data_IF_039385628091
#
_entry.id   IF_039385628091
#
_cell.length_a   1.000
_cell.length_b   1.000
_cell.length_c   1.000
_cell.angle_alpha   90.00
_cell.angle_beta   90.00
_cell.angle_gamma   90.00
#
_symmetry.space_group_name_H-M   'P 1'
#
loop_
_entity.id
_entity.type
_entity.pdbx_description
1 polymer ?
#
# COMPACT_ATOMS: atom_id res chain seq x y z
N UNK A 1 -46.09 42.80 -41.76
CA UNK A 1 -45.24 43.11 -42.86
C UNK A 1 -44.08 44.24 -42.88
N UNK A 2 -42.77 43.94 -42.78
CA UNK A 2 -42.33 43.04 -43.37
C UNK A 2 -41.29 41.95 -42.68
N UNK A 3 -41.35 41.21 -43.45
CA UNK A 3 -39.97 39.87 -43.81
C UNK A 3 -38.60 40.14 -42.96
N UNK A 4 -38.01 39.37 -41.85
CA UNK A 4 -36.98 39.19 -41.51
C UNK A 4 -36.26 37.89 -42.00
N UNK A 5 -35.42 38.30 -43.03
CA UNK A 5 -34.27 37.16 -43.64
C UNK A 5 -33.90 36.40 -42.71
N UNK A 6 -33.50 35.05 -42.85
CA UNK A 6 -33.08 34.43 -42.29
C UNK A 6 -31.94 33.47 -42.84
N UNK A 7 -30.45 34.31 -42.16
CA UNK A 7 -29.01 34.35 -43.04
C UNK A 7 -28.88 33.02 -41.66
N UNK A 8 -28.36 31.98 -42.52
CA UNK A 8 -28.11 30.51 -42.08
C UNK A 8 -26.44 30.75 -42.22
N UNK A 9 -25.90 30.75 -41.24
CA UNK A 9 -24.65 30.76 -40.88
C UNK A 9 -24.63 29.22 -40.72
N UNK A 10 -23.89 28.61 -41.70
CA UNK A 10 -22.70 27.30 -42.29
C UNK A 10 -21.64 27.38 -40.95
N UNK A 11 -21.59 27.20 -40.39
CA UNK A 11 -20.59 26.69 -39.50
C UNK A 11 -19.67 25.71 -39.98
N UNK A 12 -18.95 26.03 -41.69
CA UNK A 12 -17.92 25.16 -41.74
C UNK A 12 -17.25 24.81 -40.72
N UNK A 13 -17.72 23.52 -40.39
CA UNK A 13 -16.65 21.91 -39.13
C UNK A 13 -15.47 21.97 -40.32
N UNK A 14 -14.43 23.00 -40.13
CA UNK A 14 -13.40 22.43 -40.55
C UNK A 14 -12.71 21.69 -40.24
N UNK A 15 -12.49 20.15 -40.97
CA UNK A 15 -12.02 18.83 -41.13
C UNK A 15 -10.65 18.68 -40.38
N UNK A 16 -10.54 18.01 -38.88
CA UNK A 16 -9.45 17.77 -38.36
C UNK A 16 -8.61 17.78 -38.85
N UNK A 17 -7.55 18.69 -38.89
CA UNK A 17 -5.93 17.77 -39.42
C UNK A 17 -5.39 17.10 -38.57
N UNK A 18 -5.50 15.80 -39.22
CA UNK A 18 -4.63 14.39 -38.38
C UNK A 18 -3.30 14.98 -37.87
N UNK A 19 -3.80 14.95 -36.29
CA UNK A 19 -2.65 15.06 -35.16
C UNK A 19 -1.63 13.37 -35.21
N UNK A 20 -0.34 13.57 -36.22
CA UNK A 20 0.86 12.90 -36.35
C UNK A 20 0.66 12.48 -35.10
N UNK A 21 0.03 11.07 -34.59
CA UNK A 21 0.65 10.51 -33.22
C UNK A 21 1.84 10.49 -33.45
N UNK A 22 2.73 10.80 -32.95
CA UNK A 22 4.19 10.69 -33.21
C UNK A 22 3.87 8.87 -32.77
N UNK A 23 5.25 8.64 -33.13
CA UNK A 23 5.30 6.78 -33.19
C UNK A 23 5.26 6.04 -32.04
N UNK A 24 4.47 5.65 -31.25
CA UNK A 24 4.19 4.91 -30.11
C UNK A 24 4.80 4.30 -29.59
N UNK A 25 5.58 3.42 -30.35
CA UNK A 25 6.19 2.14 -30.37
C UNK A 25 7.65 2.82 -29.95
N UNK A 26 8.22 3.77 -30.44
CA UNK A 26 9.45 4.43 -30.57
C UNK A 26 9.45 5.21 -29.03
N UNK A 27 8.45 6.16 -28.59
CA UNK A 27 8.36 6.69 -27.35
C UNK A 27 8.33 5.63 -26.15
N UNK A 28 7.78 4.81 -26.55
CA UNK A 28 7.18 3.40 -25.37
C UNK A 28 8.67 2.71 -25.01
N UNK A 29 9.43 3.00 -26.19
CA UNK A 29 11.29 2.07 -26.17
C UNK A 29 11.84 2.61 -25.15
N UNK A 30 12.33 4.66 -25.41
CA UNK A 30 12.60 5.67 -25.08
C UNK A 30 11.96 5.48 -23.91
N UNK A 31 10.79 5.41 -23.25
CA UNK A 31 10.20 5.14 -21.81
C UNK A 31 10.93 4.39 -21.18
N UNK A 32 10.88 2.87 -22.32
CA UNK A 32 11.86 1.64 -21.08
C UNK A 32 12.81 1.76 -20.87
N UNK A 33 13.97 2.49 -22.04
CA UNK A 33 15.27 2.72 -21.49
C UNK A 33 15.46 3.99 -20.49
N UNK A 34 14.61 4.83 -20.85
CA UNK A 34 14.89 5.86 -19.58
C UNK A 34 14.43 5.43 -18.11
N UNK A 35 13.56 4.76 -17.83
CA UNK A 35 12.77 4.24 -17.19
C UNK A 35 13.99 3.07 -16.52
N UNK A 36 14.46 2.26 -17.43
CA UNK A 36 15.85 1.21 -16.77
C UNK A 36 17.04 1.78 -16.88
N UNK A 37 17.39 3.10 -17.08
CA UNK A 37 18.18 3.51 -16.55
C UNK A 37 18.20 4.38 -15.44
N UNK A 38 17.23 5.04 -14.98
CA UNK A 38 16.85 5.86 -13.75
C UNK A 38 17.57 5.27 -12.42
N UNK A 39 17.44 3.73 -12.40
CA UNK A 39 18.07 3.45 -11.30
C UNK A 39 19.55 3.17 -10.97
N UNK A 40 19.99 2.35 -12.17
CA UNK A 40 21.89 2.38 -12.41
C UNK A 40 21.96 4.34 -12.35
N UNK A 41 21.94 5.01 -12.70
CA UNK A 41 22.01 6.39 -13.21
C UNK A 41 22.09 7.01 -11.58
N UNK A 42 21.05 6.57 -10.68
CA UNK A 42 20.62 7.03 -9.01
C UNK A 42 21.57 6.74 -8.42
N UNK A 43 22.24 5.33 -8.70
CA UNK A 43 23.15 4.44 -7.76
C UNK A 43 24.40 4.77 -8.17
N UNK A 44 24.87 5.09 -9.49
CA UNK A 44 26.29 6.13 -9.96
C UNK A 44 26.60 7.36 -9.57
N UNK A 45 25.29 8.19 -9.34
CA UNK A 45 25.32 9.84 -8.69
C UNK A 45 25.64 9.45 -7.15
N UNK A 46 24.91 8.15 -6.37
CA UNK A 46 24.71 8.54 -5.21
C UNK A 46 26.55 8.13 -4.91
N UNK A 47 26.98 6.87 -5.55
CA UNK A 47 28.17 6.32 -5.44
C UNK A 47 29.39 7.58 -5.83
N UNK A 48 29.22 8.55 -6.49
CA UNK A 48 29.72 9.73 -6.86
C UNK A 48 29.55 10.69 -5.51
N UNK A 49 28.22 10.95 -5.40
CA UNK A 49 28.57 12.45 -4.36
C UNK A 49 28.93 11.20 -3.18
N UNK A 50 28.92 10.24 -2.54
CA UNK A 50 29.76 9.46 -1.22
C UNK A 50 31.34 9.75 -1.89
N UNK A 51 31.69 9.54 -2.43
CA UNK A 51 33.56 9.36 -2.93
C UNK A 51 33.91 10.65 -2.83
N UNK A 52 33.02 11.61 -3.14
CA UNK A 52 33.62 13.01 -4.05
C UNK A 52 34.38 13.70 -2.66
N UNK A 53 34.05 13.33 -1.22
CA UNK A 53 34.60 13.93 -0.27
C UNK A 53 33.78 15.14 -0.13
N UNK A 54 32.41 15.67 -0.54
CA UNK A 54 31.83 16.75 0.23
C UNK A 54 30.94 15.86 0.86
N UNK A 55 30.70 14.58 1.61
CA UNK A 55 30.09 13.95 2.82
C UNK A 55 30.89 13.50 3.33
N UNK A 56 30.30 13.37 4.45
CA UNK A 56 31.23 12.52 5.82
C UNK A 56 30.64 10.77 5.14
N UNK A 57 31.70 10.24 4.59
CA UNK A 57 31.36 8.52 4.57
C UNK A 57 30.59 7.69 5.43
N UNK A 58 31.24 8.23 6.55
CA UNK A 58 30.47 7.06 7.79
C UNK A 58 29.30 7.17 7.73
N UNK A 59 28.72 8.78 7.21
CA UNK A 59 27.19 9.08 7.72
C UNK A 59 26.67 8.87 6.65
N UNK A 60 27.22 8.90 5.49
CA UNK A 60 26.49 8.31 4.09
C UNK A 60 27.36 8.06 3.43
N UNK A 61 27.58 5.92 3.70
CA UNK A 61 28.53 5.27 3.21
C UNK A 61 27.83 5.19 1.49
N UNK A 62 29.03 5.06 0.66
CA UNK A 62 28.63 4.80 -1.06
C UNK A 62 28.08 3.09 -1.00
N UNK A 63 27.01 2.84 -1.89
CA UNK A 63 26.55 1.80 -2.65
C UNK A 63 26.99 0.63 -2.29
N UNK A 64 28.29 0.34 -2.63
CA UNK A 64 29.49 -0.36 -2.74
C UNK A 64 29.81 -1.10 -1.22
N UNK A 65 29.56 -0.26 -0.44
CA UNK A 65 29.95 -0.25 1.27
C UNK A 65 28.38 -0.97 1.69
N UNK A 66 27.17 -0.04 1.37
CA UNK A 66 26.12 -0.75 1.42
C UNK A 66 25.92 -2.61 0.87
N UNK A 67 26.37 -2.80 0.18
CA UNK A 67 26.21 -3.87 -0.49
C UNK A 67 27.14 -4.82 0.46
N UNK A 68 28.02 -4.36 0.50
CA UNK A 68 29.16 -5.58 1.43
C UNK A 68 28.62 -5.52 3.10
N UNK A 69 28.04 -4.69 3.37
CA UNK A 69 27.02 -4.81 4.90
C UNK A 69 25.91 -5.47 4.82
N UNK A 70 25.52 -5.59 3.54
CA UNK A 70 24.18 -6.55 3.44
C UNK A 70 24.35 -8.24 3.05
N UNK A 71 25.88 -8.39 1.88
CA UNK A 71 26.57 -9.91 1.90
C UNK A 71 26.85 -10.47 3.43
N UNK A 72 27.89 -9.59 3.91
CA UNK A 72 27.94 -9.95 5.51
C UNK A 72 26.82 -10.23 6.11
N UNK A 73 25.63 -9.44 6.51
CA UNK A 73 24.57 -9.72 7.20
C UNK A 73 24.51 -11.42 6.49
N UNK A 74 23.89 -11.31 5.33
CA UNK A 74 23.39 -12.52 4.63
C UNK A 74 24.52 -14.08 5.39
N UNK A 75 25.48 -13.74 4.82
CA UNK A 75 26.65 -14.64 5.19
C UNK A 75 26.60 -15.36 7.15
N UNK A 76 26.51 -14.31 7.74
CA UNK A 76 26.32 -14.50 9.06
C UNK A 76 24.86 -15.55 9.48
N UNK A 77 23.97 -15.91 8.50
CA UNK A 77 22.73 -16.17 8.70
C UNK A 77 21.45 -15.59 8.95
N UNK A 78 22.33 -14.72 9.73
CA UNK A 78 21.25 -13.80 10.31
C UNK A 78 20.07 -12.85 9.97
N UNK A 79 20.44 -13.09 8.14
CA UNK A 79 19.30 -12.27 7.60
C UNK A 79 18.32 -12.72 7.22
N UNK A 80 18.25 -14.00 7.12
CA UNK A 80 16.96 -15.06 7.33
C UNK A 80 16.33 -14.67 8.35
N UNK A 81 16.88 -15.50 9.97
CA UNK A 81 15.83 -14.88 10.76
C UNK A 81 14.93 -13.83 10.66
N UNK A 82 15.63 -12.91 10.75
CA UNK A 82 14.93 -11.37 10.77
C UNK A 82 14.12 -11.28 9.35
N UNK A 83 14.19 -11.64 8.40
CA UNK A 83 13.39 -11.49 7.60
C UNK A 83 12.56 -12.39 7.59
N UNK A 84 12.17 -13.37 8.03
CA UNK A 84 11.20 -14.38 8.20
C UNK A 84 10.46 -14.03 9.51
N UNK A 85 10.92 -13.17 10.62
CA UNK A 85 10.39 -12.50 11.62
C UNK A 85 9.35 -11.47 10.99
N UNK A 86 9.85 -10.68 10.54
CA UNK A 86 9.49 -9.41 9.73
C UNK A 86 8.39 -9.50 8.94
N UNK A 87 8.38 -10.45 7.69
CA UNK A 87 7.52 -11.36 7.35
C UNK A 87 6.01 -12.17 7.76
N UNK A 88 6.78 -12.57 8.57
CA UNK A 88 5.40 -13.24 9.93
C UNK A 88 4.56 -12.51 10.39
N UNK A 89 5.18 -10.98 10.92
CA UNK A 89 4.90 -10.17 11.34
C UNK A 89 3.39 -9.03 10.23
N UNK A 90 3.73 -9.04 9.24
CA UNK A 90 3.42 -8.61 7.93
C UNK A 90 2.19 -9.29 7.87
N UNK A 91 2.66 -10.30 7.05
CA UNK A 91 1.64 -11.55 7.14
C UNK A 91 0.15 -11.91 7.31
N UNK A 92 0.82 -11.72 9.04
CA UNK A 92 0.22 -12.45 10.48
C UNK A 92 -1.03 -10.73 10.59
N UNK A 93 -0.52 -10.22 10.45
CA UNK A 93 -1.59 -8.83 10.70
C UNK A 93 -2.17 -8.25 9.70
N UNK A 94 -1.35 -8.41 8.38
CA UNK A 94 -2.34 -7.92 7.17
C UNK A 94 -3.85 -9.02 7.02
N UNK A 95 -3.62 -10.07 7.01
CA UNK A 95 -4.45 -11.37 7.56
C UNK A 95 -5.53 -10.59 8.68
N UNK A 96 -5.04 -10.97 9.29
CA UNK A 96 -6.17 -10.27 11.00
C UNK A 96 -6.83 -8.70 9.99
N UNK A 97 -6.01 -8.00 9.93
CA UNK A 97 -6.56 -6.52 10.04
C UNK A 97 -7.09 -6.59 8.77
N UNK A 98 -6.52 -7.08 7.83
CA UNK A 98 -7.65 -7.15 6.52
C UNK A 98 -8.89 -8.11 6.60
N UNK A 99 -9.05 -9.03 7.51
CA UNK A 99 -10.30 -9.69 7.46
C UNK A 99 -11.59 -8.64 8.65
N UNK A 100 -10.77 -8.24 9.38
CA UNK A 100 -11.18 -7.32 10.56
C UNK A 100 -12.12 -6.32 9.28
N UNK A 101 -11.25 -5.35 8.63
CA UNK A 101 -11.25 -4.21 7.94
C UNK A 101 -12.37 -4.62 6.59
N UNK A 102 -12.10 -5.70 6.56
CA UNK A 102 -13.33 -6.05 5.79
C UNK A 102 -15.19 -6.16 5.87
N UNK A 103 -14.96 -7.28 7.16
CA UNK A 103 -15.67 -7.43 8.08
C UNK A 103 -16.23 -6.19 8.33
N UNK A 104 -15.90 -5.33 9.07
CA UNK A 104 -16.88 -4.52 10.03
C UNK A 104 -17.01 -3.37 8.56
N UNK A 105 -16.36 -3.14 7.54
CA UNK A 105 -16.55 -2.21 6.44
C UNK A 105 -17.75 -2.61 5.65
N UNK A 106 -17.79 -3.90 5.74
CA UNK A 106 -19.49 -4.08 5.13
C UNK A 106 -20.59 -3.82 5.85
N UNK A 107 -19.65 -4.24 7.40
CA UNK A 107 -20.80 -4.22 8.41
C UNK A 107 -21.60 -2.52 8.67
N UNK A 108 -20.82 -1.39 8.21
CA UNK A 108 -20.77 -0.17 8.71
C UNK A 108 -21.34 0.31 7.15
N UNK A 109 -21.00 -0.48 6.24
CA UNK A 109 -20.98 0.23 4.54
C UNK A 109 -22.94 -0.47 4.87
N UNK A 110 -23.31 -1.57 4.98
CA UNK A 110 -24.67 -1.58 4.67
C UNK A 110 -25.71 -1.51 5.74
N UNK A 111 -25.35 -1.41 7.23
CA UNK A 111 -26.04 -1.34 8.26
C UNK A 111 -26.19 0.23 8.55
N UNK A 112 -26.64 1.47 8.78
CA UNK A 112 -26.95 2.60 8.92
C UNK A 112 -26.85 2.72 10.32
N UNK A 113 -27.56 1.35 10.92
CA UNK A 113 -27.15 1.76 12.74
C UNK A 113 -25.73 1.70 13.26
N UNK A 114 -25.51 0.68 12.63
CA UNK A 114 -23.70 0.06 12.82
C UNK A 114 -23.10 1.36 12.40
N UNK A 115 -23.39 1.59 11.44
CA UNK A 115 -22.31 2.96 10.76
C UNK A 115 -22.65 4.21 11.73
N UNK A 116 -23.39 4.34 11.60
CA UNK A 116 -23.80 5.89 12.97
C UNK A 116 -23.27 5.50 14.64
N UNK A 117 -23.15 4.46 14.85
CA UNK A 117 -22.46 4.00 15.83
C UNK A 117 -20.61 3.90 15.65
N UNK A 118 -20.15 2.93 14.75
CA UNK A 118 -18.94 3.00 15.07
C UNK A 118 -18.26 3.73 13.72
N UNK A 119 -19.02 4.99 13.10
CA UNK A 119 -18.02 5.09 11.98
C UNK A 119 -17.30 6.44 12.66
N UNK A 120 -18.24 7.39 13.25
CA UNK A 120 -17.68 8.72 13.95
C UNK A 120 -16.25 8.24 15.06
N UNK A 121 -16.35 6.95 16.03
CA UNK A 121 -14.99 6.12 16.13
C UNK A 121 -14.08 6.14 15.75
N UNK A 122 -14.49 5.08 14.52
CA UNK A 122 -13.52 4.95 13.60
C UNK A 122 -12.63 6.29 12.98
N UNK A 123 -13.31 7.28 12.50
CA UNK A 123 -13.03 8.50 11.89
C UNK A 123 -12.08 9.18 12.86
N UNK A 124 -12.26 9.09 14.22
CA UNK A 124 -11.42 9.36 15.23
C UNK A 124 -10.38 8.88 15.69
N UNK A 125 -10.03 7.35 15.47
CA UNK A 125 -8.76 6.81 15.52
C UNK A 125 -8.24 6.43 14.66
N UNK A 126 -8.40 6.53 13.49
CA UNK A 126 -7.99 6.46 12.61
C UNK A 126 -6.45 7.14 11.81
N UNK A 127 -6.57 8.90 11.99
CA UNK A 127 -5.47 9.39 12.00
C UNK A 127 -4.91 9.66 13.12
N UNK A 128 -4.57 8.45 14.08
CA UNK A 128 -3.20 8.22 15.25
C UNK A 128 -2.49 7.00 14.23
N UNK A 129 -1.34 8.07 14.19
CA UNK A 129 -0.38 6.88 13.93
C UNK A 129 0.14 5.94 14.98
N UNK A 130 0.05 4.23 13.91
CA UNK A 130 0.79 3.36 14.93
C UNK A 130 1.59 3.43 15.47
N UNK A 131 2.62 4.47 15.48
CA UNK A 131 4.16 3.96 16.13
C UNK A 131 3.89 4.97 17.54
N UNK A 132 2.50 6.11 17.94
CA UNK A 132 2.44 6.96 18.77
C UNK A 132 1.32 5.78 19.93
N UNK A 133 0.79 4.88 19.26
CA UNK A 133 0.52 3.74 20.25
C UNK A 133 1.59 2.61 20.96
N UNK A 134 2.67 2.54 20.54
CA UNK A 134 4.11 2.09 20.88
C UNK A 134 4.54 1.83 22.65
N UNK A 135 4.27 2.89 23.33
CA UNK A 135 4.80 3.32 24.96
C UNK A 135 3.06 2.29 25.79
N UNK A 136 2.02 2.56 24.86
CA UNK A 136 0.68 2.14 25.84
C UNK A 136 0.89 0.53 25.29
N UNK A 137 1.06 -0.04 24.03
CA UNK A 137 1.41 -1.26 23.57
C UNK A 137 2.24 -1.79 24.36
N UNK A 138 3.79 -1.18 25.13
CA UNK A 138 4.50 -2.51 26.10
C UNK A 138 3.54 -2.33 27.48
N UNK A 139 3.28 -1.36 27.79
CA UNK A 139 2.41 -1.43 29.03
C UNK A 139 1.37 -2.63 28.93
N UNK A 140 0.62 -2.50 27.90
CA UNK A 140 -0.41 -3.87 27.98
C UNK A 140 -0.26 -4.58 27.47
N UNK A 141 0.84 -5.22 26.81
CA UNK A 141 1.47 -6.09 25.86
C UNK A 141 2.44 -7.17 26.70
N UNK A 142 3.83 -5.92 26.91
CA UNK A 142 5.08 -6.58 27.62
C UNK A 142 5.49 -6.02 25.90
N UNK A 143 6.48 -6.96 25.61
CA UNK A 143 7.59 -6.59 24.75
C UNK A 143 7.18 -8.36 23.95
N UNK A 144 6.22 -8.35 23.73
CA UNK A 144 5.37 -9.70 23.17
C UNK A 144 5.12 -9.69 21.63
N UNK A 145 4.99 -10.76 20.91
CA UNK A 145 4.55 -10.93 19.57
C UNK A 145 2.99 -10.39 19.21
N UNK A 146 2.42 -10.49 20.15
CA UNK A 146 0.89 -10.07 20.29
C UNK A 146 1.06 -8.19 20.28
N UNK A 147 1.91 -7.81 21.03
CA UNK A 147 1.90 -6.36 20.73
C UNK A 147 2.10 -5.81 19.77
N UNK A 148 3.27 -6.31 18.91
CA UNK A 148 3.96 -6.22 17.65
C UNK A 148 2.74 -6.21 16.60
N UNK A 149 1.84 -7.27 16.39
CA UNK A 149 0.72 -7.67 15.94
C UNK A 149 -0.03 -6.50 15.68
N UNK A 150 -0.61 -6.42 16.95
CA UNK A 150 -1.83 -5.32 16.98
C UNK A 150 -1.31 -3.94 16.64
N UNK A 151 -0.01 -3.52 16.37
CA UNK A 151 0.18 -2.29 16.02
C UNK A 151 0.11 -2.54 14.29
N UNK A 152 0.80 -3.72 13.81
CA UNK A 152 0.58 -3.85 12.15
C UNK A 152 -0.87 -3.67 11.61
N UNK A 153 -2.19 -4.59 12.84
CA UNK A 153 -3.15 -4.98 12.65
C UNK A 153 -3.98 -3.32 12.66
N UNK A 154 -3.92 -2.60 13.15
CA UNK A 154 -4.43 -1.45 13.72
C UNK A 154 -4.53 -0.52 12.10
N UNK A 155 -3.02 -0.46 12.03
CA UNK A 155 -2.64 0.64 10.41
C UNK A 155 -3.57 -0.23 9.02
N UNK A 156 -3.19 -1.20 9.17
CA UNK A 156 -4.33 -2.20 7.76
C UNK A 156 -5.87 -2.32 8.04
N UNK A 157 -6.10 -2.56 9.71
CA UNK A 157 -7.56 -2.25 9.50
C UNK A 157 -8.42 -1.06 9.31
N UNK A 158 -8.04 0.24 9.39
CA UNK A 158 -8.34 1.38 9.01
C UNK A 158 -8.46 1.47 7.83
N UNK A 159 -7.27 1.28 6.82
CA UNK A 159 -7.00 1.51 5.68
C UNK A 159 -8.31 0.36 4.96
N UNK A 160 -8.04 -1.09 5.28
CA UNK A 160 -9.14 -1.54 4.01
C UNK A 160 -10.98 -1.41 4.86
N UNK A 161 -10.95 -1.05 6.18
CA UNK A 161 -12.40 -0.83 6.55
C UNK A 161 -12.65 0.39 5.80
N UNK A 162 -12.29 1.65 6.00
CA UNK A 162 -12.50 2.71 4.81
C UNK A 162 -12.69 2.47 3.21
N UNK A 163 -11.86 1.26 3.12
CA UNK A 163 -12.20 1.24 1.25
C UNK A 163 -13.14 0.70 1.11
N UNK A 164 -13.65 -0.70 1.93
CA UNK A 164 -14.83 -1.50 2.08
C UNK A 164 -15.51 -0.88 2.41
N UNK A 165 -15.87 0.49 3.52
CA UNK A 165 -17.05 0.52 3.73
C UNK A 165 -17.72 1.51 2.36
N UNK A 166 -16.69 2.22 1.82
CA UNK A 166 -16.89 3.54 0.89
C UNK A 166 -17.39 2.78 -0.30
N UNK A 167 -16.39 1.25 -0.99
CA UNK A 167 -17.09 0.25 -1.67
C UNK A 167 -18.15 -0.35 -1.58
N UNK A 168 -18.99 -0.34 -0.52
CA UNK A 168 -20.00 -1.33 -0.17
C UNK A 168 -21.23 0.31 -0.52
N UNK A 169 -21.27 1.28 -0.20
CA UNK A 169 -21.69 2.55 -0.25
C UNK A 169 -22.27 3.23 -1.58
N UNK A 170 -21.20 2.18 -2.81
CA UNK A 170 -21.21 2.77 -3.94
C UNK A 170 -21.60 1.53 -4.99
N UNK A 171 -22.28 0.42 -4.33
CA UNK A 171 -22.79 -0.35 -4.97
C UNK A 171 -24.39 0.20 -5.63
N UNK A 172 -24.47 0.30 -6.99
CA UNK A 172 -25.73 0.66 -7.43
C UNK A 172 -26.92 0.45 -7.09
N UNK A 173 -27.29 1.39 -6.85
CA UNK A 173 -28.93 1.13 -5.75
C UNK A 173 -30.10 0.68 -7.06
N UNK A 174 -29.73 0.67 -8.09
CA UNK A 174 -30.68 -0.03 -9.38
C UNK A 174 -30.27 -1.24 -8.67
N UNK A 175 -29.25 -1.80 -8.93
CA UNK A 175 -29.01 -3.28 -8.83
C UNK A 175 -29.64 -4.07 -7.75
N UNK A 176 -29.77 -3.13 -6.36
CA UNK A 176 -30.21 -3.27 -5.21
C UNK A 176 -31.86 -3.56 -5.36
N UNK A 177 -32.59 -2.74 -6.10
CA UNK A 177 -33.85 -2.62 -6.49
C UNK A 177 -34.21 -3.19 -7.24
N UNK A 178 -33.95 -3.85 -8.25
CA UNK A 178 -33.91 -4.98 -9.09
C UNK A 178 -34.18 -6.23 -8.62
N UNK A 179 -32.55 -6.82 -7.81
CA UNK A 179 -32.44 -7.87 -6.87
C UNK A 179 -34.03 -8.19 -6.14
N UNK A 180 -34.15 -6.84 -5.29
CA UNK A 180 -35.53 -6.65 -4.60
C UNK A 180 -36.87 -6.72 -5.50
N UNK A 181 -37.17 -6.89 -6.45
CA UNK A 181 -38.51 -7.21 -6.98
C UNK A 181 -38.33 -8.91 -7.44
N UNK A 182 -37.30 -8.79 -8.07
CA UNK A 182 -37.10 -10.48 -8.30
C UNK A 182 -37.27 -11.23 -7.00
N UNK A 183 -37.26 -11.23 -5.96
CA UNK A 183 -37.35 -11.84 -4.66
C UNK A 183 -36.26 -12.40 -4.05
N UNK A 184 -35.21 -11.62 -4.64
CA UNK A 184 -34.00 -12.44 -4.27
C UNK A 184 -33.52 -12.14 -2.47
N UNK A 185 -33.38 -13.41 -1.98
CA UNK A 185 -33.09 -12.84 -0.41
C UNK A 185 -31.63 -12.52 -0.13
N UNK A 186 -32.33 -11.97 1.12
CA UNK A 186 -30.98 -10.93 1.75
C UNK A 186 -29.47 -11.61 1.67
N UNK A 187 -29.25 -12.81 1.75
CA UNK A 187 -28.01 -13.57 2.02
C UNK A 187 -27.41 -13.10 0.05
N UNK A 188 -28.04 -13.91 -0.32
CA UNK A 188 -27.44 -13.87 -1.79
C UNK A 188 -27.69 -12.39 -2.25
N UNK A 189 -28.21 -11.67 -1.96
CA UNK A 189 -28.10 -9.92 -2.37
C UNK A 189 -26.64 -9.33 -1.51
N UNK A 190 -26.14 -9.84 -0.52
CA UNK A 190 -25.55 -9.36 0.24
C UNK A 190 -23.41 -10.18 -0.61
N UNK A 191 -24.15 -11.34 -1.20
CA UNK A 191 -23.32 -12.08 -1.55
C UNK A 191 -22.44 -11.97 -2.56
N UNK A 192 -23.76 -11.90 -3.66
CA UNK A 192 -23.66 -11.45 -5.06
C UNK A 192 -23.90 -10.38 -5.58
N UNK A 193 -24.15 -9.65 -4.79
CA UNK A 193 -24.51 -8.02 -5.43
C UNK A 193 -23.18 -7.13 -4.59
N UNK A 194 -23.73 -6.96 -3.13
CA UNK A 194 -22.75 -6.24 -2.90
C UNK A 194 -21.43 -6.63 -2.57
N UNK A 195 -21.21 -7.58 -2.25
CA UNK A 195 -19.78 -8.02 -2.23
C UNK A 195 -18.95 -7.99 -3.12
N UNK A 196 -19.55 -8.42 -4.37
CA UNK A 196 -18.91 -8.22 -5.71
C UNK A 196 -19.21 -6.62 -6.50
N UNK A 197 -20.04 -5.92 -6.23
CA UNK A 197 -19.98 -4.45 -6.67
C UNK A 197 -19.05 -3.92 -5.67
N UNK A 198 -18.68 -4.14 -4.13
CA UNK A 198 -17.42 -3.39 -3.27
C UNK A 198 -16.58 -4.08 -4.07
N UNK A 199 -15.92 -5.25 -4.30
CA UNK A 199 -15.08 -6.00 -4.74
C UNK A 199 -13.85 -5.50 -5.27
N UNK A 200 -13.77 -4.22 -6.03
CA UNK A 200 -13.24 -3.44 -7.02
C UNK A 200 -12.32 -3.11 -5.89
N UNK A 201 -13.14 -2.01 -4.62
CA UNK A 201 -12.37 -1.00 -3.75
C UNK A 201 -11.87 -2.15 -2.33
N UNK A 202 -12.46 -3.08 -2.49
CA UNK A 202 -11.96 -3.78 -1.46
C UNK A 202 -10.01 -4.20 -1.78
N UNK A 203 -10.55 -4.49 -3.18
CA UNK A 203 -8.91 -5.15 -3.66
C UNK A 203 -8.04 -3.66 -3.87
N UNK A 204 -8.23 -2.23 -4.27
CA UNK A 204 -7.66 -1.46 -3.72
C UNK A 204 -7.31 -0.84 -2.63
N UNK A 205 -7.96 -1.05 -1.46
CA UNK A 205 -7.84 -0.97 0.43
C UNK A 205 -6.91 -2.23 0.38
N UNK A 206 -6.83 -3.40 -0.01
CA UNK A 206 -6.32 -4.27 0.23
C UNK A 206 -3.95 -3.83 -0.22
N UNK A 207 -5.04 -3.53 -1.15
CA UNK A 207 -3.41 -3.29 -2.37
C UNK A 207 -2.46 -1.88 -1.48
N UNK A 208 -3.16 -1.38 -0.76
CA UNK A 208 -2.91 0.01 -0.34
C UNK A 208 -2.54 -0.32 1.25
N UNK A 209 -3.29 -1.66 1.64
CA UNK A 209 -2.48 -2.02 3.23
C UNK A 209 -1.75 -2.95 2.87
N UNK A 210 -1.33 -3.27 2.25
CA UNK A 210 0.26 -4.23 1.98
C UNK A 210 1.35 -3.31 2.11
N UNK A 211 1.33 -1.87 1.52
CA UNK A 211 2.34 -0.79 1.53
C UNK A 211 2.53 -0.33 3.56
N UNK A 212 1.20 -0.25 3.52
CA UNK A 212 0.86 0.38 5.13
C UNK A 212 1.53 -1.07 6.02
N UNK A 213 1.26 -2.09 5.89
CA UNK A 213 1.42 -2.96 6.73
C UNK A 213 3.07 -3.02 6.84
N UNK A 214 4.07 -2.61 6.29
CA UNK A 214 5.66 -2.59 5.75
C UNK A 214 5.54 -1.37 6.44
N UNK A 215 5.36 -0.56 6.79
CA UNK A 215 4.65 0.93 7.24
C UNK A 215 4.51 1.02 9.01
N UNK A 216 3.44 0.20 9.44
CA UNK A 216 3.20 -0.26 10.67
C UNK A 216 4.30 -1.34 11.25
N UNK A 217 4.84 -2.19 10.35
CA UNK A 217 5.64 -3.02 11.06
C UNK A 217 7.08 -1.97 11.80
N UNK A 218 7.57 -0.82 11.06
CA UNK A 218 8.53 -0.25 11.38
C UNK A 218 8.04 -0.14 13.41
N UNK A 219 6.92 0.43 13.09
CA UNK A 219 6.50 0.76 14.44
C UNK A 219 6.60 -0.45 15.72
N UNK A 220 6.34 -1.51 14.89
CA UNK A 220 5.80 -2.66 15.80
C UNK A 220 7.52 -3.47 16.08
N UNK A 221 8.39 -3.42 15.32
CA UNK A 221 9.78 -4.04 15.65
C UNK A 221 10.15 -2.94 16.53
N UNK A 222 10.51 -1.85 16.35
CA UNK A 222 10.85 -0.89 17.53
C UNK A 222 9.86 -0.91 18.78
N UNK A 223 8.51 -1.60 19.12
CA UNK A 223 8.35 -1.69 20.09
C UNK A 223 8.98 -2.89 21.45
N UNK A 224 10.25 -3.07 20.65
CA UNK A 224 11.48 -3.72 21.21
C UNK A 224 10.98 -5.46 21.16
N UNK A 225 11.45 -5.58 19.70
CA UNK A 225 11.32 -6.56 18.67
C UNK A 225 12.69 -7.11 19.19
N UNK A 226 13.21 -8.71 19.08
CA UNK A 226 14.52 -9.22 19.79
C UNK A 226 15.31 -9.85 18.12
N UNK A 227 13.94 -9.76 16.95
CA UNK A 227 14.54 -10.35 15.83
C UNK A 227 13.46 -9.25 14.75
N UNK A 228 14.07 -9.35 13.77
CA UNK A 228 13.34 -8.76 12.36
C UNK A 228 14.73 -7.50 11.75
N UNK A 229 13.92 -7.29 10.18
CA UNK A 229 14.94 -5.98 9.58
C UNK A 229 14.53 -4.90 10.25
N UNK A 230 13.94 -3.97 10.90
CA UNK A 230 13.44 -2.90 11.59
C UNK A 230 14.65 -3.10 13.27
N UNK A 231 15.00 -4.16 13.51
CA UNK A 231 15.10 -4.20 15.14
C UNK A 231 17.07 -4.39 14.47
N UNK A 232 17.15 -5.13 13.22
CA UNK A 232 18.72 -4.39 13.04
C UNK A 232 19.03 -3.60 12.55
N UNK A 233 18.08 -2.92 11.99
CA UNK A 233 17.98 -1.52 11.40
C UNK A 233 18.67 -0.58 13.43
N UNK A 234 17.63 -0.97 14.24
CA UNK A 234 17.79 -0.49 15.06
C UNK A 234 19.33 -0.64 15.86
N UNK A 235 19.99 -2.24 15.95
CA UNK A 235 21.35 -2.64 16.39
C UNK A 235 21.88 -1.84 15.58
N UNK A 236 22.19 -1.59 14.61
CA UNK A 236 23.18 -1.42 13.41
C UNK A 236 23.15 0.38 13.73
N UNK A 237 22.40 1.08 13.87
CA UNK A 237 22.68 2.40 14.53
C UNK A 237 23.13 2.92 15.67
N UNK A 238 22.32 2.16 16.62
CA UNK A 238 23.19 2.32 18.04
C UNK A 238 25.05 1.72 17.67
N UNK A 239 25.10 1.04 17.11
CA UNK A 239 26.86 0.81 16.65
C UNK A 239 27.39 1.67 15.91
N UNK A 240 26.60 2.86 14.96
CA UNK A 240 26.81 3.48 14.07
C UNK A 240 27.65 3.12 12.78
N UNK A 241 26.95 1.50 12.61
CA UNK A 241 27.16 0.79 11.25
C UNK A 241 26.63 1.20 9.73
N UNK A 242 26.17 2.61 9.47
CA UNK A 242 25.88 2.74 8.62
C UNK A 242 24.88 2.37 7.30
N UNK A 243 26.49 1.56 7.12
CA UNK A 243 25.86 0.56 5.94
C UNK A 243 25.03 -0.53 6.03
N UNK A 244 25.03 -0.85 7.34
CA UNK A 244 23.98 -2.14 7.57
C UNK A 244 22.26 -1.42 7.72
N UNK A 245 22.41 0.01 8.78
CA UNK A 245 21.39 0.19 8.48
C UNK A 245 20.47 1.09 7.20
N UNK A 246 21.69 1.57 5.87
CA UNK A 246 20.89 1.63 4.73
C UNK A 246 21.02 0.21 4.11
N UNK A 247 21.88 -0.66 4.34
CA UNK A 247 21.63 -2.10 3.97
C UNK A 247 19.68 -2.75 4.64
N UNK A 248 19.72 -2.42 5.59
CA UNK A 248 17.98 -2.59 6.50
C UNK A 248 17.04 -1.95 5.21
N UNK A 249 17.30 -0.42 5.28
CA UNK A 249 16.30 -0.12 4.64
C UNK A 249 15.94 -0.06 3.60
N UNK A 250 17.03 -0.90 2.47
CA UNK A 250 17.05 -1.44 0.92
C UNK A 250 16.21 -2.82 1.02
N UNK A 251 16.78 -3.38 2.48
CA UNK A 251 15.94 -4.87 2.28
C UNK A 251 14.80 -4.44 2.70
N UNK A 252 14.51 -3.92 3.35
CA UNK A 252 12.71 -3.20 3.61
C UNK A 252 11.79 -2.92 2.55
N UNK A 253 12.28 -1.69 1.88
CA UNK A 253 11.75 -1.47 0.35
C UNK A 253 11.89 -2.66 -0.02
N UNK A 254 12.76 -3.34 -0.42
CA UNK A 254 12.62 -4.19 -1.51
C UNK A 254 11.54 -5.71 -1.33
N UNK A 255 11.42 -6.09 -0.01
CA UNK A 255 10.34 -6.89 0.94
C UNK A 255 9.35 -5.84 0.31
N UNK A 256 8.80 -5.03 0.62
CA UNK A 256 7.59 -4.25 0.44
C UNK A 256 7.08 -3.96 -1.34
N UNK A 257 8.46 -3.57 -1.94
CA UNK A 257 7.98 -3.89 -3.22
C UNK A 257 7.59 -4.95 -3.97
N UNK A 258 7.92 -6.16 -3.43
CA UNK A 258 8.16 -7.73 -3.67
C UNK A 258 6.82 -7.89 -3.16
N UNK A 259 6.21 -7.61 -2.22
CA UNK A 259 4.89 -8.01 -1.65
C UNK A 259 3.42 -7.08 -2.28
N UNK A 260 3.79 -5.92 -2.56
CA UNK A 260 3.18 -5.39 -3.78
C UNK A 260 3.03 -5.49 -5.18
N UNK A 261 3.96 -6.35 -5.77
CA UNK A 261 3.88 -6.78 -7.26
C UNK A 261 2.99 -8.07 -6.78
N UNK A 262 3.57 -9.04 -5.95
CA UNK A 262 2.58 -10.46 -5.77
C UNK A 262 1.53 -10.12 -5.25
N UNK A 263 0.97 -9.02 -5.07
CA UNK A 263 -0.24 -8.59 -4.06
C UNK A 263 -1.12 -8.58 -5.74
N UNK A 264 -0.53 -7.35 -6.71
CA UNK A 264 -1.31 -6.62 -7.75
C UNK A 264 -1.34 -7.81 -8.51
N UNK A 265 -0.03 -9.14 -8.53
CA UNK A 265 -0.42 -9.99 -9.74
C UNK A 265 -1.78 -10.95 -9.47
N UNK A 266 -1.98 -11.02 -7.79
CA UNK A 266 -3.66 -11.77 -7.43
C UNK A 266 -4.52 -10.93 -7.50
N UNK A 267 -4.16 -9.69 -7.50
CA UNK A 267 -5.31 -8.83 -7.54
C UNK A 267 -6.25 -8.81 -9.18
N UNK A 268 -5.01 -8.73 -9.85
CA UNK A 268 -5.51 -8.67 -11.58
C UNK A 268 -5.97 -9.88 -11.66
N UNK A 269 -6.21 -11.32 -11.32
CA UNK A 269 -6.59 -12.60 -10.94
C UNK A 269 -8.33 -12.75 -10.58
N UNK A 270 -8.60 -11.94 -9.85
CA UNK A 270 -9.13 -11.25 -8.64
C UNK A 270 -10.54 -10.68 -9.45
N UNK A 271 -10.07 -9.71 -10.00
CA UNK A 271 -11.23 -8.19 -10.85
C UNK A 271 -10.96 -8.78 -12.28
N UNK A 272 -11.05 -9.59 -12.85
CA UNK A 272 -10.75 -10.04 -14.46
C UNK A 272 -11.88 -9.34 -15.25
N UNK A 273 -13.03 -8.98 -14.70
CA UNK A 273 -14.37 -8.46 -15.66
C UNK A 273 -13.55 -6.77 -15.48
N UNK A 274 -12.56 -5.82 -15.04
CA UNK A 274 -12.74 -4.33 -14.83
C UNK A 274 -12.36 -3.72 -16.25
#
# INVERSE_FOLDING_TARGET
MPEATSAGREIAIRTGGRVRRPNSVRLRRINILVGALSIPLFVCLWELVSRSGTVNMVLFPPPTVVAAAVLEWIRSGQFFGDLLASLFRVTTGFIIGGALGILLGVLTGQFPVISSLLSPLFHILRPIPPIAFVPIVILWFGLSETGKLFLVVWGVFFTVWLSTHIGVQKVDRGLIRAALMLGTPRRQMLQEIVLLGALPYIVVGLRTAVSISFYTLVAAELAGAFAGIVYRIEIAQQNLQTGQVMGGLAALGLMSFIADRLFAALAERIVWWR
#
